data_IF_151604424151
#
_entry.id   IF_151604424151
#
_cell.length_a   1.000
_cell.length_b   1.000
_cell.length_c   1.000
_cell.angle_alpha   90.00
_cell.angle_beta   90.00
_cell.angle_gamma   90.00
#
_symmetry.space_group_name_H-M   'P 1'
#
loop_
_entity.id
_entity.type
_entity.pdbx_description
1 polymer ?
#
# COMPACT_ATOMS: atom_id res chain seq x y z
N UNK A 1 55.83 -33.02 -54.43
CA UNK A 1 55.92 -31.73 -53.87
C UNK A 1 54.04 -31.94 -53.45
N UNK A 2 53.84 -31.86 -51.82
CA UNK A 2 52.85 -31.93 -51.65
C UNK A 2 52.44 -30.48 -50.97
N UNK A 3 51.26 -29.86 -51.22
CA UNK A 3 50.93 -28.57 -50.53
C UNK A 3 50.25 -28.93 -49.37
N UNK A 4 50.33 -28.79 -48.17
CA UNK A 4 49.12 -28.73 -47.27
C UNK A 4 48.78 -27.42 -46.72
N UNK A 5 47.03 -28.01 -47.16
CA UNK A 5 46.52 -26.26 -47.09
C UNK A 5 45.99 -26.49 -45.42
N UNK A 6 46.21 -25.00 -44.99
CA UNK A 6 46.21 -24.82 -43.56
C UNK A 6 44.31 -24.62 -43.56
N UNK A 7 43.64 -25.20 -43.31
CA UNK A 7 42.10 -24.54 -42.43
C UNK A 7 41.85 -23.45 -41.43
N UNK A 8 41.36 -22.65 -41.38
CA UNK A 8 41.14 -21.68 -40.87
C UNK A 8 40.35 -22.12 -39.17
N UNK A 9 40.29 -22.23 -38.02
CA UNK A 9 39.63 -22.06 -37.54
C UNK A 9 38.43 -20.99 -36.43
N UNK A 10 37.22 -21.32 -37.13
CA UNK A 10 36.24 -20.02 -36.66
C UNK A 10 35.67 -20.16 -35.19
N UNK A 11 36.15 -19.70 -34.32
CA UNK A 11 36.14 -19.39 -33.18
C UNK A 11 34.33 -18.95 -33.22
N UNK A 12 33.93 -19.86 -32.64
CA UNK A 12 32.46 -19.54 -32.33
C UNK A 12 31.98 -18.45 -31.26
N UNK A 13 31.72 -17.18 -31.25
CA UNK A 13 31.41 -16.53 -30.27
C UNK A 13 30.25 -17.12 -29.52
N UNK A 14 29.96 -17.62 -29.06
CA UNK A 14 29.08 -17.86 -27.53
C UNK A 14 28.29 -16.89 -27.09
N UNK A 15 27.31 -16.26 -27.89
CA UNK A 15 26.17 -15.46 -27.02
C UNK A 15 25.20 -16.34 -25.63
N UNK A 16 25.72 -15.42 -24.48
CA UNK A 16 25.37 -15.63 -23.33
C UNK A 16 24.01 -15.39 -23.62
N UNK A 17 22.92 -15.99 -23.03
CA UNK A 17 20.86 -15.37 -22.96
C UNK A 17 21.34 -14.64 -21.83
N UNK A 18 21.30 -13.27 -21.59
CA UNK A 18 20.83 -12.39 -20.50
C UNK A 18 19.50 -12.90 -20.41
N UNK A 19 19.30 -13.26 -19.04
CA UNK A 19 18.74 -13.30 -18.37
C UNK A 19 17.95 -12.21 -17.70
N UNK A 20 17.44 -11.23 -18.75
CA UNK A 20 16.22 -10.36 -18.03
C UNK A 20 15.11 -10.88 -16.79
N UNK A 21 15.54 -10.82 -15.37
CA UNK A 21 14.99 -10.71 -14.77
C UNK A 21 13.09 -9.53 -15.24
N UNK A 22 12.45 -10.33 -15.03
CA UNK A 22 11.17 -9.19 -14.90
C UNK A 22 11.34 -8.53 -14.12
N UNK A 23 11.57 -7.14 -14.09
CA UNK A 23 10.83 -6.20 -12.66
C UNK A 23 9.68 -6.63 -12.83
N UNK A 24 9.63 -6.70 -11.15
CA UNK A 24 8.39 -7.10 -10.41
C UNK A 24 7.24 -5.61 -10.42
N UNK A 25 6.14 -5.83 -11.30
CA UNK A 25 5.62 -4.86 -11.52
C UNK A 25 5.05 -4.00 -10.00
N UNK A 26 5.01 -2.96 -9.55
CA UNK A 26 5.13 -2.13 -8.57
C UNK A 26 3.61 -2.20 -8.21
N UNK A 27 3.21 -2.25 -6.87
CA UNK A 27 1.68 -1.83 -6.63
C UNK A 27 1.33 -0.40 -6.63
N UNK A 28 0.66 -0.23 -7.55
CA UNK A 28 -0.04 1.10 -8.39
C UNK A 28 -1.13 1.38 -7.74
N UNK A 29 -1.66 2.60 -7.21
CA UNK A 29 -3.26 3.15 -7.28
C UNK A 29 -3.68 3.17 -8.35
N UNK A 30 -3.52 2.96 -9.91
CA UNK A 30 -4.00 3.07 -10.73
C UNK A 30 -4.30 1.49 -10.71
N UNK A 31 -4.10 0.54 -10.64
CA UNK A 31 -4.64 -1.04 -10.50
C UNK A 31 -5.08 -0.99 -8.79
N UNK A 32 -6.08 -0.99 -8.95
CA UNK A 32 -7.37 -1.22 -7.76
C UNK A 32 -7.18 -3.34 -7.49
N UNK A 33 -6.87 -3.56 -8.12
CA UNK A 33 -6.95 -4.73 -7.74
C UNK A 33 -5.85 -5.38 -7.75
N UNK A 34 -4.93 -4.93 -8.31
CA UNK A 34 -3.11 -5.23 -7.87
C UNK A 34 -3.13 -4.70 -6.39
N UNK A 35 -3.88 -3.57 -5.86
CA UNK A 35 -3.48 -2.87 -4.63
C UNK A 35 -4.64 -4.61 -3.25
N UNK A 36 -5.73 -4.74 -4.29
CA UNK A 36 -6.44 -5.57 -3.36
C UNK A 36 -5.67 -7.10 -3.59
N UNK A 37 -5.09 -7.84 -4.73
CA UNK A 37 -4.36 -8.75 -4.99
C UNK A 37 -3.43 -8.76 -3.42
N UNK A 38 -2.91 -7.81 -3.47
CA UNK A 38 -0.67 -7.79 -2.26
C UNK A 38 -1.60 -7.68 -0.91
N UNK A 39 -2.61 -6.98 -0.66
CA UNK A 39 -3.42 -7.34 0.57
C UNK A 39 -3.76 -8.27 0.70
N UNK A 40 -4.42 -9.40 0.12
CA UNK A 40 -4.71 -10.65 -0.19
C UNK A 40 -3.50 -11.78 0.53
N UNK A 41 -2.08 -11.36 -0.61
CA UNK A 41 -1.29 -11.97 -0.76
C UNK A 41 -0.20 -12.00 0.73
N UNK A 42 -0.69 -10.77 1.74
CA UNK A 42 -0.05 -10.34 3.09
C UNK A 42 -0.99 -10.62 4.12
N UNK A 43 -2.26 -11.43 3.72
CA UNK A 43 -3.11 -12.21 4.60
C UNK A 43 -4.57 -11.37 5.39
N UNK A 44 -4.41 -10.11 4.69
CA UNK A 44 -5.57 -9.33 4.92
C UNK A 44 -6.90 -10.03 4.31
N UNK A 45 -8.29 -9.91 5.14
CA UNK A 45 -9.47 -10.20 4.25
C UNK A 45 -9.95 -9.09 3.85
N UNK A 46 -9.54 -8.76 2.64
CA UNK A 46 -10.39 -7.39 2.04
C UNK A 46 -11.11 -7.74 0.70
N UNK A 47 -12.02 -6.40 0.53
CA UNK A 47 -12.81 -6.42 0.06
C UNK A 47 -13.06 -4.76 -1.41
N UNK A 48 -13.03 -5.59 -2.39
CA UNK A 48 -12.62 -4.06 -3.39
C UNK A 48 -14.18 -3.72 -3.40
N UNK A 49 -14.76 -2.84 -3.22
CA UNK A 49 -15.73 -1.62 -3.65
C UNK A 49 -15.36 -0.19 -4.07
N UNK A 50 -16.97 0.54 -4.35
CA UNK A 50 -16.48 1.85 -4.80
C UNK A 50 -17.14 2.61 -3.46
N UNK A 51 -16.48 3.96 -3.65
CA UNK A 51 -17.17 5.08 -2.64
C UNK A 51 -18.79 5.73 -2.88
N UNK A 52 -18.89 7.37 -2.27
CA UNK A 52 -20.41 7.25 -2.65
C UNK A 52 -19.77 8.45 -4.04
N UNK A 53 -18.77 8.54 -4.56
CA UNK A 53 -18.27 9.48 -5.34
C UNK A 53 -17.95 8.22 -6.95
N UNK A 54 -18.09 6.86 -6.30
CA UNK A 54 -17.42 6.40 -7.79
C UNK A 54 -16.22 5.51 -7.69
N UNK A 55 -15.68 6.23 -6.97
CA UNK A 55 -14.05 5.89 -6.61
C UNK A 55 -13.79 4.68 -6.28
N UNK A 56 -12.78 3.73 -6.19
CA UNK A 56 -12.96 2.70 -5.99
C UNK A 56 -12.18 3.07 -4.17
N UNK A 57 -12.56 1.65 -3.46
CA UNK A 57 -12.12 1.43 -2.31
C UNK A 57 -12.03 0.42 -1.75
N UNK A 58 -11.25 -0.16 -0.53
CA UNK A 58 -11.06 -1.87 -0.36
C UNK A 58 -11.44 -2.06 1.42
N UNK A 59 -12.43 -2.47 1.53
CA UNK A 59 -12.77 -2.40 3.13
C UNK A 59 -11.99 -4.16 3.69
N UNK A 60 -11.83 -3.45 4.83
CA UNK A 60 -10.67 -4.91 5.39
C UNK A 60 -10.79 -4.55 7.11
N UNK A 61 -10.21 -5.75 7.85
CA UNK A 61 -10.02 -5.43 9.07
C UNK A 61 -9.07 -5.67 9.84
N UNK A 62 -8.08 -5.34 10.72
CA UNK A 62 -7.72 -5.98 11.43
C UNK A 62 -7.73 -5.29 12.99
N UNK A 63 -6.76 -6.66 14.23
CA UNK A 63 -7.40 -6.15 14.87
C UNK A 63 -8.68 -5.99 15.53
N UNK A 64 -9.08 -5.24 16.34
CA UNK A 64 -10.57 -5.03 16.28
C UNK A 64 -11.56 -4.60 15.92
N UNK A 65 -10.51 -3.17 15.17
CA UNK A 65 -10.49 -2.15 14.08
C UNK A 65 -11.28 -2.87 12.77
N UNK A 66 -12.45 -2.38 12.24
CA UNK A 66 -12.57 -2.28 10.40
C UNK A 66 -11.64 -0.78 9.97
N UNK A 67 -10.86 -0.77 8.73
CA UNK A 67 -10.65 -0.21 8.16
C UNK A 67 -11.01 -0.20 6.47
N UNK A 68 -10.70 1.17 5.86
CA UNK A 68 -10.85 1.29 4.06
C UNK A 68 -9.68 1.65 3.67
N UNK A 69 -9.25 1.35 2.44
CA UNK A 69 -8.52 2.18 1.75
C UNK A 69 -9.26 2.62 0.54
N UNK A 70 -8.99 4.34 1.08
CA UNK A 70 -9.65 5.23 -0.20
C UNK A 70 -8.51 4.92 -0.89
N UNK A 71 -8.75 5.18 -2.58
CA UNK A 71 -8.19 6.03 -3.64
C UNK A 71 -8.60 7.65 -4.02
N UNK A 72 -7.61 7.95 -4.17
CA UNK A 72 -7.26 9.67 -4.26
C UNK A 72 -6.29 9.84 -5.68
N UNK A 73 -7.02 11.23 -5.83
CA UNK A 73 -6.19 12.04 -7.55
C UNK A 73 -6.66 11.00 -8.57
N UNK A 74 -7.37 10.33 -8.48
CA UNK A 74 -8.43 9.72 -9.87
C UNK A 74 -8.98 10.44 -10.98
N UNK A 75 -8.30 10.31 -11.82
CA UNK A 75 -9.55 10.28 -13.01
C UNK A 75 -10.45 9.60 -14.26
N UNK A 76 -11.75 10.17 -13.82
CA UNK A 76 -13.15 9.57 -14.19
C UNK A 76 -13.02 8.66 -13.51
N UNK A 77 -13.10 8.35 -12.07
CA UNK A 77 -13.20 7.09 -11.21
C UNK A 77 -12.17 6.21 -11.42
N UNK A 78 -11.13 6.25 -12.07
CA UNK A 78 -9.50 5.49 -12.58
C UNK A 78 -8.12 6.08 -12.79
N UNK A 79 -7.10 5.28 -12.72
CA UNK A 79 -6.04 5.97 -12.75
C UNK A 79 -6.03 7.26 -11.45
N UNK A 80 -6.47 6.56 -10.26
CA UNK A 80 -5.63 6.86 -9.25
C UNK A 80 -4.22 7.05 -8.92
N UNK A 81 -3.59 7.79 -8.09
CA UNK A 81 -2.38 8.41 -7.77
C UNK A 81 -2.10 7.81 -6.25
N UNK A 82 -2.57 7.83 -5.58
CA UNK A 82 -2.37 7.63 -4.14
C UNK A 82 -4.01 6.79 -3.15
N UNK A 83 -3.26 6.12 -1.93
CA UNK A 83 -4.49 5.85 -1.55
C UNK A 83 -4.35 6.20 -0.05
N UNK A 84 -5.12 6.34 1.05
CA UNK A 84 -5.31 6.70 2.16
C UNK A 84 -5.99 5.67 2.57
N UNK A 85 -5.10 4.99 4.06
CA UNK A 85 -5.62 4.16 5.02
C UNK A 85 -6.61 4.76 6.03
N UNK A 86 -7.76 4.20 6.65
CA UNK A 86 -8.50 5.27 7.06
C UNK A 86 -9.35 3.88 8.30
N UNK A 87 -8.96 4.93 9.41
CA UNK A 87 -9.85 3.52 10.51
C UNK A 87 -10.76 4.75 11.44
N UNK A 88 -12.14 4.86 11.53
CA UNK A 88 -13.40 5.32 12.32
C UNK A 88 -13.48 4.99 13.63
N UNK A 89 -13.64 5.68 14.73
CA UNK A 89 -14.11 4.87 15.78
C UNK A 89 -15.36 5.89 16.67
N UNK A 90 -15.87 4.91 17.24
CA UNK A 90 -17.20 5.71 17.82
C UNK A 90 -17.47 5.48 19.22
N UNK A 91 -16.81 6.64 20.06
CA UNK A 91 -16.35 6.48 21.48
C UNK A 91 -17.65 7.27 22.30
N UNK A 92 -17.92 6.55 23.43
CA UNK A 92 -18.50 6.78 24.44
C UNK A 92 -18.14 8.46 24.79
N UNK A 93 -17.27 8.78 25.22
CA UNK A 93 -16.55 10.21 25.77
C UNK A 93 -16.15 10.45 23.90
N UNK A 94 -15.90 12.12 23.77
CA UNK A 94 -15.37 12.72 23.14
C UNK A 94 -13.57 12.72 22.91
N UNK A 95 -13.52 12.52 21.90
CA UNK A 95 -11.35 12.50 22.23
C UNK A 95 -11.39 13.97 21.78
N UNK A 96 -10.44 14.23 22.64
CA UNK A 96 -10.20 15.99 22.56
C UNK A 96 -9.07 16.43 21.24
N UNK A 97 -8.96 17.64 21.11
CA UNK A 97 -8.03 17.93 20.19
C UNK A 97 -6.32 17.47 20.64
N UNK A 98 -6.68 18.14 22.35
CA UNK A 98 -4.98 17.73 22.87
C UNK A 98 -4.59 15.50 22.90
N UNK A 99 -5.14 15.18 22.93
CA UNK A 99 -5.20 13.76 22.68
C UNK A 99 -4.68 13.65 21.50
N UNK A 100 -5.72 13.80 20.07
CA UNK A 100 -5.04 14.07 18.48
C UNK A 100 -3.30 14.69 18.54
N UNK A 101 -3.59 15.44 19.02
CA UNK A 101 -2.12 16.31 18.94
C UNK A 101 -0.97 15.59 19.68
N UNK A 102 -1.30 14.92 20.93
CA UNK A 102 -0.30 14.02 21.45
C UNK A 102 0.03 13.06 20.62
N UNK A 103 -0.69 11.69 19.80
CA UNK A 103 -0.42 11.24 18.93
C UNK A 103 0.25 11.55 18.10
N UNK A 104 -0.28 12.72 17.06
CA UNK A 104 0.44 13.34 16.02
C UNK A 104 2.28 13.86 16.30
N UNK A 105 2.14 13.93 17.41
CA UNK A 105 3.80 14.27 18.10
C UNK A 105 4.79 13.32 18.27
N UNK A 106 3.95 11.97 18.55
CA UNK A 106 5.24 10.85 19.36
C UNK A 106 4.99 9.92 17.90
N UNK A 107 3.89 10.06 17.20
CA UNK A 107 3.58 8.65 16.29
C UNK A 107 4.35 8.93 14.61
N UNK A 108 5.30 8.26 14.39
CA UNK A 108 5.16 8.63 12.76
C UNK A 108 3.73 7.67 11.77
N UNK A 109 4.17 8.09 10.55
CA UNK A 109 3.60 7.55 9.67
C UNK A 109 2.02 7.56 9.37
N UNK A 110 1.55 7.93 10.50
CA UNK A 110 -0.31 8.14 11.13
C UNK A 110 -0.58 9.50 11.49
N UNK A 111 -1.47 9.75 11.36
CA UNK A 111 -2.21 11.48 11.89
C UNK A 111 -3.55 10.59 12.73
N UNK A 112 -3.86 11.20 13.76
CA UNK A 112 -5.37 11.17 14.13
C UNK A 112 -5.85 12.86 14.00
N UNK A 113 -7.02 12.24 14.03
CA UNK A 113 -8.27 13.51 13.73
C UNK A 113 -9.41 12.92 13.94
N UNK A 114 -9.98 14.13 14.27
CA UNK A 114 -11.23 13.90 15.35
C UNK A 114 -12.52 14.81 14.34
N UNK A 115 -13.45 13.78 14.00
CA UNK A 115 -14.88 14.44 13.32
C UNK A 115 -15.86 15.89 14.06
N UNK A 116 -17.02 15.93 13.58
CA UNK A 116 -17.56 17.31 13.83
C UNK A 116 -18.70 16.32 15.47
N UNK A 117 -18.89 15.28 15.60
CA UNK A 117 -19.34 14.45 16.48
C UNK A 117 -18.46 14.72 17.71
N UNK A 118 -17.07 14.28 17.30
CA UNK A 118 -15.73 14.24 18.81
C UNK A 118 -15.23 12.93 18.10
N UNK A 119 -15.10 12.17 17.64
CA UNK A 119 -14.46 10.91 17.31
C UNK A 119 -13.67 10.71 16.80
N UNK A 120 -12.81 10.28 17.50
CA UNK A 120 -11.35 10.19 16.70
C UNK A 120 -11.50 8.60 15.32
N UNK A 121 -10.47 9.55 14.03
CA UNK A 121 -9.96 8.38 13.15
C UNK A 121 -8.63 8.84 13.20
N UNK A 122 -7.76 7.70 13.03
CA UNK A 122 -6.61 7.24 12.15
C UNK A 122 -6.48 6.93 10.75
N UNK A 123 -5.13 8.08 10.46
CA UNK A 123 -5.31 7.84 8.71
C UNK A 123 -4.08 7.66 8.54
N UNK A 124 -3.44 7.77 7.46
CA UNK A 124 -2.23 7.43 6.69
C UNK A 124 -2.34 7.19 5.44
N UNK A 125 -1.56 8.07 4.80
CA UNK A 125 -1.32 8.47 3.25
C UNK A 125 -0.33 7.62 2.80
N UNK A 126 -0.66 6.86 1.81
CA UNK A 126 1.10 6.16 0.80
C UNK A 126 0.44 6.60 -0.73
N UNK A 127 1.50 7.59 -1.51
CA UNK A 127 1.70 7.56 -2.67
C UNK A 127 1.82 6.85 -3.49
N UNK A 128 0.87 5.71 -3.97
CA UNK A 128 1.35 4.99 -5.13
C UNK A 128 1.35 5.58 -6.51
N UNK A 129 1.75 6.23 -7.28
CA UNK A 129 1.59 6.76 -8.26
C UNK A 129 2.97 6.58 -9.09
N UNK A 130 3.18 6.13 -10.50
CA UNK A 130 4.24 5.95 -10.77
C UNK A 130 4.40 4.35 -11.04
N UNK A 131 6.05 4.33 -10.47
CA UNK A 131 6.34 2.81 -10.06
C UNK A 131 5.79 2.08 -9.40
N UNK A 132 5.07 3.16 -8.28
CA UNK A 132 4.17 2.58 -7.32
C UNK A 132 5.22 2.30 -6.16
N UNK A 133 5.00 0.99 -5.62
CA UNK A 133 5.59 0.60 -3.93
C UNK A 133 5.95 -0.89 -4.28
N UNK A 134 7.46 -1.37 -4.44
CA UNK A 134 7.40 -2.59 -4.35
C UNK A 134 6.82 -3.62 -3.43
N UNK A 135 6.88 -5.06 -3.49
CA UNK A 135 6.06 -6.00 -2.56
C UNK A 135 6.41 -6.23 -1.52
N UNK A 136 7.87 -5.77 -0.93
CA UNK A 136 8.09 -5.71 0.16
C UNK A 136 7.99 -3.90 0.80
N UNK A 137 7.84 -3.22 -0.08
CA UNK A 137 7.48 -1.71 0.81
C UNK A 137 6.21 -1.99 0.91
N UNK A 138 5.61 -2.17 0.18
CA UNK A 138 4.19 -2.28 0.80
C UNK A 138 3.42 -3.56 1.49
N UNK A 139 4.43 -4.61 1.87
CA UNK A 139 3.87 -5.07 3.42
C UNK A 139 4.50 -4.39 4.23
N UNK A 140 5.85 -4.08 4.40
CA UNK A 140 6.39 -3.09 5.13
C UNK A 140 5.04 -1.84 5.72
N UNK A 141 4.46 -1.08 5.08
CA UNK A 141 2.96 -0.46 4.47
C UNK A 141 1.93 -0.49 6.00
N UNK A 142 1.51 -1.99 5.00
CA UNK A 142 0.74 -2.64 5.79
C UNK A 142 1.20 -3.25 7.41
N UNK A 143 2.64 -3.62 8.15
CA UNK A 143 2.48 -3.44 8.56
C UNK A 143 2.78 -2.56 9.83
N UNK A 144 3.48 -1.44 9.38
CA UNK A 144 2.94 -0.05 10.07
C UNK A 144 2.02 0.43 10.47
N UNK A 145 0.69 -0.09 8.99
CA UNK A 145 -0.64 0.62 9.35
C UNK A 145 -1.04 -0.51 10.92
N UNK A 146 -0.98 -2.02 10.61
CA UNK A 146 -1.56 -2.49 11.81
C UNK A 146 -1.08 -2.71 12.88
N UNK A 147 0.42 -2.24 13.30
CA UNK A 147 0.91 -1.47 14.59
C UNK A 147 0.55 -0.58 15.11
N UNK A 148 0.18 -0.09 13.92
CA UNK A 148 -0.64 1.39 14.00
C UNK A 148 -1.58 1.53 14.83
N UNK A 149 -2.64 0.63 14.37
CA UNK A 149 -3.93 0.27 14.50
C UNK A 149 -3.79 -0.01 16.12
N UNK A 150 -3.15 -1.01 16.47
CA UNK A 150 -3.18 -1.90 17.51
C UNK A 150 -2.40 -0.90 18.85
N UNK A 151 -1.68 0.29 18.58
CA UNK A 151 -1.25 1.27 19.36
C UNK A 151 -2.25 2.59 19.28
N UNK A 152 -3.02 2.38 18.01
CA UNK A 152 -4.21 3.44 18.54
C UNK A 152 -5.33 3.08 19.10
N UNK A 153 -5.43 2.11 19.52
CA UNK A 153 -6.57 1.06 20.32
C UNK A 153 -6.51 1.23 21.41
N UNK A 154 -5.20 0.77 22.22
CA UNK A 154 -4.61 1.12 23.14
C UNK A 154 -4.70 2.60 23.95
N UNK A 155 -4.40 3.46 22.68
CA UNK A 155 -4.07 4.83 23.25
C UNK A 155 -5.20 5.11 23.29
N UNK A 156 -6.67 4.87 22.78
CA UNK A 156 -7.88 5.62 23.03
C UNK A 156 -9.07 4.78 24.02
N UNK A 157 -8.46 3.42 24.82
CA UNK A 157 -9.11 2.45 25.30
C UNK A 157 -10.55 1.88 24.56
N UNK A 158 -9.87 1.63 23.31
CA UNK A 158 -11.20 0.90 22.06
C UNK A 158 -11.32 -0.68 22.58
#
# INVERSE_FOLDING_TARGET
MSVSALRPAFLALGALPILGGAADAGIIAADPNGVLSAMHDFGYAATLETDSQGDPKISSRVSQSNFVVFFYGCTDNVDCSSVQFYAGYDLTDSFSALKANEWNRNQLFTKATIDDEGDPSLEMDVNLDFDGSGADNFQDVLDIWRVSIEEFEDFIDF
#
